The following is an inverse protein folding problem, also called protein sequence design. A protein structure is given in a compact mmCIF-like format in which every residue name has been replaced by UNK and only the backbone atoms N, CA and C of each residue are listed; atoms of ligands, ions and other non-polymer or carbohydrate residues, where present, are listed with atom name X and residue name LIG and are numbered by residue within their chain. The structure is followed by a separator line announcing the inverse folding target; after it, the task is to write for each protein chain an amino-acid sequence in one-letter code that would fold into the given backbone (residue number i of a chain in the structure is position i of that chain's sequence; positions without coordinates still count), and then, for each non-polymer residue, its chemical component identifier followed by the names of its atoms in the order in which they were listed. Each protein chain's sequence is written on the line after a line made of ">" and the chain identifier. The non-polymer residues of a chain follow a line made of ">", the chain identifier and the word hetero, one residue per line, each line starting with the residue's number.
data_IF_929568831935
#
_entry.id   IF_929568831935
#
_cell.length_a   1.000
_cell.length_b   1.000
_cell.length_c   1.000
_cell.angle_alpha   90.00
_cell.angle_beta   90.00
_cell.angle_gamma   90.00
#
_symmetry.space_group_name_H-M   'P 1'
#
loop_
_entity.id
_entity.type
_entity.pdbx_description
1 polymer ?
#
# COMPACT_ATOMS: atom_id res chain seq x y z
N UNK A 1 11.11 1.74 8.57
CA UNK A 1 10.87 2.42 10.36
C UNK A 1 9.86 1.06 10.79
N UNK A 2 8.77 0.80 10.59
CA UNK A 2 8.36 -0.68 11.52
C UNK A 2 9.62 -1.96 11.64
N UNK A 3 10.41 -2.65 10.62
CA UNK A 3 11.09 -3.21 10.70
C UNK A 3 12.48 -2.93 11.60
N UNK A 4 12.83 -1.69 11.63
CA UNK A 4 13.59 -0.71 12.01
C UNK A 4 13.22 -1.07 13.93
N UNK A 5 12.03 -1.04 13.87
CA UNK A 5 11.57 -0.67 15.76
C UNK A 5 11.61 -1.60 15.95
N UNK A 6 11.74 -2.84 15.51
CA UNK A 6 12.20 -4.37 16.24
C UNK A 6 13.21 -4.75 17.33
N UNK A 7 14.35 -3.24 16.53
CA UNK A 7 15.46 -3.45 17.21
C UNK A 7 15.51 -2.65 18.48
N UNK A 8 14.24 -2.34 19.15
CA UNK A 8 14.02 -1.07 20.31
C UNK A 8 13.82 -2.54 21.45
N UNK A 9 13.02 -4.05 20.59
CA UNK A 9 12.51 -5.03 21.39
C UNK A 9 14.03 -4.97 21.94
N UNK A 10 15.32 -5.61 21.35
CA UNK A 10 16.31 -6.07 21.81
C UNK A 10 17.08 -5.52 22.62
N UNK A 11 17.22 -3.66 22.22
CA UNK A 11 17.72 -3.11 23.28
C UNK A 11 17.01 -1.98 23.20
N UNK A 12 16.71 -0.75 24.38
CA UNK A 12 15.64 0.98 24.19
C UNK A 12 16.87 1.55 23.57
N UNK A 13 18.65 1.49 23.86
CA UNK A 13 19.66 1.73 23.20
C UNK A 13 19.00 2.30 21.60
N UNK A 14 18.86 1.59 21.25
CA UNK A 14 18.53 1.78 19.75
C UNK A 14 17.26 3.31 19.02
N UNK A 15 16.30 3.23 20.39
CA UNK A 15 15.51 4.26 20.08
C UNK A 15 15.85 5.58 19.08
N UNK A 16 17.07 6.28 19.78
CA UNK A 16 17.40 7.64 18.80
C UNK A 16 18.24 7.38 17.39
N UNK A 17 18.71 5.63 17.18
CA UNK A 17 19.10 5.00 15.64
C UNK A 17 18.03 5.06 14.61
N UNK A 18 16.98 4.77 15.00
CA UNK A 18 16.04 4.67 14.37
C UNK A 18 15.09 5.11 13.30
N UNK A 19 15.51 6.60 13.62
CA UNK A 19 15.07 7.35 12.39
C UNK A 19 15.78 7.77 11.55
N UNK A 20 17.68 7.90 11.95
CA UNK A 20 18.45 7.87 10.70
C UNK A 20 18.99 6.74 10.08
N UNK A 21 18.92 5.39 11.15
CA UNK A 21 18.75 3.85 10.38
C UNK A 21 17.91 3.53 8.99
N UNK A 22 16.76 3.96 9.03
CA UNK A 22 15.78 4.37 8.46
C UNK A 22 15.78 5.07 7.03
N UNK A 23 16.30 6.62 7.12
CA UNK A 23 17.11 7.49 6.41
C UNK A 23 18.32 6.98 5.59
N UNK A 24 18.84 6.43 6.17
CA UNK A 24 19.85 5.69 5.24
C UNK A 24 19.78 4.22 4.48
N UNK A 25 18.40 3.71 4.84
CA UNK A 25 18.20 2.03 4.12
C UNK A 25 17.05 3.19 3.25
N UNK A 26 16.61 4.10 3.33
CA UNK A 26 15.43 5.01 2.38
C UNK A 26 16.83 5.53 1.06
N UNK A 27 17.96 6.10 1.46
CA UNK A 27 18.71 6.79 0.72
C UNK A 27 19.41 5.52 -0.26
N UNK A 28 19.44 4.50 0.46
CA UNK A 28 19.94 3.43 -0.37
C UNK A 28 19.15 2.64 -1.60
N UNK A 29 17.94 2.50 -1.16
CA UNK A 29 16.64 1.92 -2.10
C UNK A 29 16.30 3.21 -2.85
N UNK A 30 16.62 4.29 -2.87
CA UNK A 30 16.07 4.92 -4.00
C UNK A 30 17.18 5.28 -4.49
N UNK A 31 18.53 5.35 -4.24
CA UNK A 31 19.86 5.39 -5.27
C UNK A 31 19.92 4.25 -6.09
N UNK A 32 19.38 3.11 -5.47
CA UNK A 32 19.51 1.72 -6.16
C UNK A 32 18.24 1.70 -7.57
N UNK A 33 17.47 2.66 -7.24
CA UNK A 33 16.23 2.42 -8.57
C UNK A 33 16.30 2.61 -9.94
N UNK A 34 17.61 3.26 -10.23
CA UNK A 34 18.64 3.78 -11.48
C UNK A 34 18.75 2.30 -12.41
N UNK A 35 19.17 1.23 -11.02
CA UNK A 35 19.51 0.05 -12.00
C UNK A 35 18.46 -0.91 -12.43
N UNK A 36 17.43 -0.63 -12.05
CA UNK A 36 15.87 -1.81 -12.13
C UNK A 36 15.82 -2.63 -11.55
N UNK A 37 14.48 -3.62 -11.45
CA UNK A 37 14.46 -4.28 -10.71
C UNK A 37 14.75 -5.71 -11.94
N UNK A 38 15.36 -5.98 -12.88
CA UNK A 38 15.31 -7.01 -13.59
C UNK A 38 16.46 -8.21 -12.92
N UNK A 39 17.51 -7.99 -12.69
CA UNK A 39 18.28 -8.73 -12.08
C UNK A 39 17.75 -9.39 -10.57
N UNK A 40 16.88 -8.15 -9.95
CA UNK A 40 16.66 -8.47 -8.36
C UNK A 40 15.67 -9.35 -8.37
N UNK A 41 14.74 -9.76 -9.17
CA UNK A 41 13.67 -10.32 -9.10
C UNK A 41 13.93 -12.09 -8.61
N UNK A 42 15.29 -12.81 -9.12
CA UNK A 42 15.63 -13.40 -8.68
C UNK A 42 15.98 -13.77 -7.37
N UNK A 43 15.94 -12.78 -6.61
CA UNK A 43 16.20 -12.74 -5.16
C UNK A 43 15.26 -12.22 -4.26
N UNK A 44 14.85 -11.56 -4.95
CA UNK A 44 12.89 -11.08 -4.15
C UNK A 44 12.27 -12.08 -4.09
N UNK A 45 11.75 -12.93 -5.09
CA UNK A 45 10.60 -13.83 -4.56
C UNK A 45 10.93 -14.94 -3.55
N UNK A 46 12.22 -15.71 -3.35
CA UNK A 46 12.93 -16.91 -2.40
C UNK A 46 13.00 -15.97 -1.05
N UNK A 47 13.46 -14.95 -1.16
CA UNK A 47 13.51 -13.67 0.41
C UNK A 47 11.71 -13.53 0.78
N UNK A 48 10.89 -13.60 -0.19
CA UNK A 48 9.76 -12.84 0.66
C UNK A 48 8.89 -14.21 0.75
N UNK A 49 8.72 -15.44 0.21
CA UNK A 49 9.11 -16.46 0.61
C UNK A 49 9.19 -16.72 1.71
N UNK A 50 10.41 -17.14 2.01
CA UNK A 50 11.22 -16.92 3.08
C UNK A 50 10.63 -16.56 4.52
N UNK A 51 9.94 -15.35 4.20
CA UNK A 51 9.59 -14.12 5.49
C UNK A 51 8.37 -14.40 5.22
N UNK A 52 7.35 -14.96 4.49
CA UNK A 52 6.16 -15.57 4.82
C UNK A 52 5.96 -16.93 5.20
N UNK A 53 6.80 -17.88 5.08
CA UNK A 53 7.25 -19.24 5.82
C UNK A 53 7.38 -18.94 7.29
N UNK A 54 8.39 -18.18 7.72
CA UNK A 54 9.33 -17.81 9.17
C UNK A 54 8.04 -17.25 9.89
N UNK A 55 7.31 -16.29 9.16
CA UNK A 55 5.96 -15.25 10.09
C UNK A 55 4.98 -16.84 10.67
N UNK A 56 4.76 -17.55 9.36
CA UNK A 56 3.75 -18.32 9.54
C UNK A 56 4.08 -20.14 10.53
N UNK A 57 5.26 -20.06 10.43
CA UNK A 57 5.82 -21.07 11.62
C UNK A 57 5.92 -20.67 12.75
N UNK A 58 6.38 -19.03 13.12
CA UNK A 58 6.61 -18.50 14.24
C UNK A 58 5.09 -17.93 14.89
N UNK A 59 3.84 -18.20 14.16
CA UNK A 59 2.17 -17.83 14.32
C UNK A 59 2.37 -19.05 15.05
N UNK A 60 2.16 -20.11 14.11
CA UNK A 60 2.04 -22.10 14.49
C UNK A 60 2.72 -22.20 15.53
N UNK A 61 3.42 -21.80 16.25
CA UNK A 61 3.76 -22.04 17.48
C UNK A 61 3.55 -21.23 18.51
N UNK A 62 3.01 -20.40 17.97
CA UNK A 62 2.38 -19.55 19.61
C UNK A 62 0.41 -19.86 19.49
N UNK A 63 0.35 -20.55 18.81
CA UNK A 63 -1.42 -20.96 18.44
C UNK A 63 -1.48 -22.20 20.03
N UNK A 64 -0.24 -22.69 20.53
CA UNK A 64 -0.82 -23.63 21.58
C UNK A 64 -0.60 -23.03 23.17
N UNK A 65 -0.17 -21.38 22.76
CA UNK A 65 -0.09 -20.48 23.90
C UNK A 65 -1.62 -20.03 24.57
N UNK A 66 -2.56 -19.81 23.76
CA UNK A 66 -3.89 -20.04 24.05
C UNK A 66 -4.50 -20.50 22.95
N UNK A 67 -5.32 -21.71 23.19
CA UNK A 67 -5.84 -22.32 22.01
C UNK A 67 -7.21 -21.66 21.61
N UNK A 68 -7.67 -21.21 22.58
CA UNK A 68 -9.47 -19.75 22.63
C UNK A 68 -8.83 -19.28 22.00
N UNK A 69 -7.88 -18.55 21.15
CA UNK A 69 -7.85 -17.63 19.97
C UNK A 69 -8.12 -17.91 18.63
N UNK A 70 -8.87 -19.67 18.26
CA UNK A 70 -8.89 -19.94 17.38
C UNK A 70 -10.26 -20.05 17.26
N UNK A 71 -11.22 -19.54 18.36
CA UNK A 71 -13.11 -19.52 18.18
C UNK A 71 -12.68 -17.78 18.11
N UNK A 72 -11.78 -16.83 17.73
CA UNK A 72 -11.74 -15.26 16.74
C UNK A 72 -12.37 -15.99 15.68
N UNK A 73 -12.23 -17.49 15.27
CA UNK A 73 -12.89 -16.82 13.57
C UNK A 73 -14.56 -17.10 13.22
N UNK A 74 -15.24 -16.79 14.18
CA UNK A 74 -16.53 -16.76 14.67
C UNK A 74 -16.82 -15.43 14.19
N UNK A 75 -18.37 -15.10 13.56
CA UNK A 75 -18.54 -13.47 13.77
C UNK A 75 -18.90 -13.17 14.24
N UNK A 76 -18.91 -13.97 15.31
CA UNK A 76 -19.56 -13.94 16.54
C UNK A 76 -18.90 -12.73 17.43
N UNK A 77 -17.54 -13.36 17.59
CA UNK A 77 -16.88 -12.19 18.16
C UNK A 77 -16.62 -10.68 18.21
N UNK A 78 -16.72 -10.25 16.52
CA UNK A 78 -16.62 -8.69 16.53
C UNK A 78 -18.17 -8.42 16.04
N UNK A 79 -19.48 -9.24 15.98
CA UNK A 79 -20.43 -8.70 16.69
C UNK A 79 -20.60 -7.90 17.43
N UNK A 80 -20.14 -9.20 19.17
CA UNK A 80 -19.83 -9.04 20.00
C UNK A 80 -19.36 -7.57 20.83
N UNK A 81 -18.48 -7.70 19.91
CA UNK A 81 -17.72 -6.62 20.00
C UNK A 81 -18.08 -5.21 19.81
N UNK A 82 -18.65 -4.81 18.50
CA UNK A 82 -19.07 -3.98 17.98
C UNK A 82 -20.58 -3.76 19.17
N UNK A 83 -21.37 -4.15 19.42
CA UNK A 83 -22.40 -4.46 20.29
C UNK A 83 -22.11 -3.59 21.93
N UNK A 84 -21.12 -4.40 22.34
CA UNK A 84 -20.58 -3.99 23.64
C UNK A 84 -19.75 -2.55 23.96
N UNK A 85 -18.98 -2.74 23.02
CA UNK A 85 -18.37 -1.80 23.27
C UNK A 85 -17.93 -0.97 21.38
N UNK A 86 -19.24 -0.21 21.24
CA UNK A 86 -18.95 0.94 19.82
C UNK A 86 -17.64 1.76 19.74
N UNK A 87 -17.91 2.70 20.87
CA UNK A 87 -16.90 3.56 20.90
C UNK A 87 -15.97 2.93 20.48
N UNK A 88 -14.83 2.10 21.16
CA UNK A 88 -13.59 1.15 21.02
C UNK A 88 -13.53 0.76 19.92
N UNK A 89 -14.52 -0.02 20.14
CA UNK A 89 -14.69 -1.02 18.21
C UNK A 89 -14.50 -0.26 16.81
N UNK A 90 -15.26 1.18 16.73
CA UNK A 90 -14.99 2.18 15.81
C UNK A 90 -13.59 2.68 15.76
N UNK A 91 -12.81 2.94 16.66
CA UNK A 91 -11.38 3.07 16.33
C UNK A 91 -10.17 1.81 16.01
N UNK A 92 -10.90 0.54 16.94
CA UNK A 92 -10.36 -0.34 16.37
C UNK A 92 -10.62 -1.00 15.05
N UNK A 93 -11.70 -1.09 14.24
CA UNK A 93 -11.88 -1.68 12.73
C UNK A 93 -11.10 -0.42 12.05
N UNK A 94 -10.54 1.19 12.16
CA UNK A 94 -10.03 1.93 11.78
C UNK A 94 -8.27 1.50 11.52
N UNK A 95 -8.27 0.71 12.54
CA UNK A 95 -6.43 0.06 12.93
C UNK A 95 -6.36 -1.24 11.88
N UNK A 96 -7.17 -2.31 11.90
CA UNK A 96 -7.53 -3.87 11.53
C UNK A 96 -7.74 -3.32 10.35
N UNK A 97 -8.42 -2.10 9.93
CA UNK A 97 -7.75 -2.14 7.98
C UNK A 97 -6.62 -2.11 7.39
N UNK A 98 -5.80 -1.46 8.28
CA UNK A 98 -4.21 -1.47 7.68
C UNK A 98 -3.39 -2.66 7.33
N UNK A 99 -4.25 -3.86 8.01
CA UNK A 99 -3.72 -5.32 7.65
C UNK A 99 -4.08 -5.65 6.13
N UNK A 100 -5.01 -4.88 5.12
CA UNK A 100 -5.81 -5.54 4.19
C UNK A 100 -5.40 -4.91 3.38
N UNK A 101 -4.53 -3.86 3.67
CA UNK A 101 -3.36 -2.62 2.64
C UNK A 101 -2.57 -3.53 1.67
N UNK A 102 -2.51 -3.31 0.75
CA UNK A 102 -1.88 -3.74 -0.49
C UNK A 102 -2.30 -4.26 -1.39
N UNK A 103 -3.26 -4.58 -1.16
CA UNK A 103 -4.30 -5.67 -2.46
C UNK A 103 -4.35 -4.45 -3.71
N UNK A 104 -4.30 -3.45 -3.34
CA UNK A 104 -4.30 -2.43 -4.81
C UNK A 104 -3.06 -2.37 -5.77
N UNK A 105 -1.76 -2.69 -4.69
CA UNK A 105 -0.55 -2.89 -5.43
C UNK A 105 -0.69 -4.04 -6.27
N UNK A 106 -1.12 -4.96 -6.02
CA UNK A 106 -1.08 -6.39 -6.66
C UNK A 106 -1.98 -6.13 -8.37
N UNK A 107 -3.00 -5.04 -7.80
CA UNK A 107 -3.76 -4.83 -9.03
C UNK A 107 -2.84 -3.81 -10.00
N UNK A 108 -1.92 -3.31 -9.06
CA UNK A 108 -1.58 -2.40 -10.44
C UNK A 108 -0.61 -3.07 -11.25
N UNK A 109 0.25 -4.39 -10.40
CA UNK A 109 0.90 -5.26 -11.39
C UNK A 109 0.09 -6.44 -11.98
N UNK A 110 -0.66 -6.39 -12.05
CA UNK A 110 -1.51 -7.81 -12.88
C UNK A 110 -1.00 -7.57 -14.21
N UNK A 111 -0.76 -6.58 -14.88
CA UNK A 111 0.38 -6.38 -16.20
C UNK A 111 1.24 -6.92 -16.55
N UNK A 112 2.45 -7.50 -15.16
CA UNK A 112 3.30 -7.84 -15.38
C UNK A 112 3.60 -9.69 -15.42
N UNK A 113 2.83 -10.28 -14.35
CA UNK A 113 2.31 -11.32 -13.61
C UNK A 113 0.97 -12.17 -14.01
N UNK A 114 0.25 -11.66 -14.51
CA UNK A 114 -1.10 -11.90 -14.94
C UNK A 114 -1.91 -12.66 -13.91
N UNK A 115 -3.01 -13.02 -13.52
CA UNK A 115 -3.95 -13.50 -13.01
C UNK A 115 -3.86 -14.38 -12.13
N UNK A 116 -3.08 -16.00 -12.76
CA UNK A 116 -3.37 -16.81 -12.10
C UNK A 116 -2.19 -17.07 -11.09
N UNK A 117 -0.78 -16.60 -11.55
CA UNK A 117 0.07 -16.79 -10.66
C UNK A 117 0.34 -15.37 -8.89
N UNK A 118 -0.66 -14.94 -9.36
CA UNK A 118 -0.84 -14.00 -8.30
C UNK A 118 -1.75 -14.57 -7.13
N UNK A 119 -2.59 -15.38 -7.86
CA UNK A 119 -3.78 -15.60 -6.97
C UNK A 119 -3.52 -17.02 -6.41
N UNK A 120 -2.50 -17.49 -7.00
CA UNK A 120 -1.82 -18.97 -6.53
C UNK A 120 -0.82 -18.82 -5.30
N UNK A 121 -0.05 -17.60 -5.56
CA UNK A 121 0.92 -17.34 -4.75
C UNK A 121 0.28 -16.42 -3.32
N UNK A 122 -0.55 -15.79 -3.41
CA UNK A 122 -1.76 -14.99 -2.42
C UNK A 122 -2.15 -16.54 -1.80
N UNK A 123 -3.12 -17.53 -2.29
CA UNK A 123 -4.08 -18.66 -1.77
C UNK A 123 -3.43 -19.82 -1.19
N UNK A 124 -2.08 -19.77 -1.37
CA UNK A 124 -1.63 -20.74 -1.00
C UNK A 124 -0.29 -20.77 -0.36
N UNK A 125 0.65 -19.86 -0.52
CA UNK A 125 1.73 -19.28 0.40
C UNK A 125 0.84 -18.41 1.41
N UNK A 126 0.59 -16.52 0.76
CA UNK A 126 0.78 -15.71 1.49
C UNK A 126 -0.18 -15.41 2.47
N UNK A 127 -1.77 -15.71 2.26
CA UNK A 127 -2.67 -15.81 2.75
C UNK A 127 -2.76 -16.73 4.14
N UNK A 128 -2.45 -18.26 4.13
CA UNK A 128 -2.28 -19.00 4.97
C UNK A 128 -1.39 -18.61 6.09
N UNK A 129 0.01 -18.45 5.97
CA UNK A 129 0.85 -17.49 6.75
C UNK A 129 0.56 -16.73 7.50
N UNK A 130 -0.40 -15.35 7.09
CA UNK A 130 -0.36 -14.15 7.47
C UNK A 130 -1.62 -14.72 8.28
N UNK A 131 -2.42 -15.60 8.03
CA UNK A 131 -3.69 -16.11 9.43
C UNK A 131 -2.71 -16.50 10.17
N UNK A 132 -2.20 -17.55 9.81
CA UNK A 132 -1.22 -18.00 11.81
C UNK A 132 -0.54 -17.36 12.03
N UNK A 133 -0.06 -16.24 11.35
CA UNK A 133 1.17 -15.20 12.04
C UNK A 133 -0.03 -14.07 13.08
N UNK A 134 -1.22 -13.89 12.59
CA UNK A 134 -1.93 -13.32 13.10
C UNK A 134 -2.77 -13.83 14.63
N UNK A 135 -3.10 -15.38 14.21
CA UNK A 135 -3.76 -16.03 14.67
C UNK A 135 -2.56 -16.24 16.32
N UNK A 136 -1.23 -16.64 16.10
CA UNK A 136 -0.37 -16.81 17.05
C UNK A 136 0.16 -15.71 17.44
N UNK A 137 -0.08 -14.22 17.12
CA UNK A 137 -0.09 -13.39 17.82
C UNK A 137 -1.07 -13.14 19.29
N UNK A 138 -2.18 -13.38 18.56
CA UNK A 138 -3.73 -13.14 19.73
C UNK A 138 -3.70 -14.08 20.35
N UNK A 139 -3.18 -15.36 20.47
CA UNK A 139 -2.51 -16.42 21.08
C UNK A 139 -1.35 -15.89 22.12
N UNK A 140 -0.64 -15.02 21.82
CA UNK A 140 0.50 -14.88 22.49
C UNK A 140 -0.23 -13.38 23.52
N UNK A 141 -0.99 -12.57 23.01
CA UNK A 141 -0.94 -11.43 23.08
C UNK A 141 -2.38 -12.00 24.55
N UNK A 142 -2.60 -12.93 24.65
CA UNK A 142 -4.27 -13.60 25.52
C UNK A 142 -3.41 -13.81 26.82
N UNK A 143 -2.01 -14.96 26.88
CA UNK A 143 -1.28 -15.58 26.96
C UNK A 143 -0.49 -15.18 28.73
N UNK A 144 -0.19 -13.92 27.79
CA UNK A 144 0.35 -12.80 28.52
C UNK A 144 -0.34 -11.50 28.95
N UNK A 145 -1.58 -11.56 29.02
CA UNK A 145 -2.18 -10.67 30.22
C UNK A 145 -2.91 -9.79 29.32
N UNK A 146 -2.32 -9.37 27.78
CA UNK A 146 -3.25 -8.25 27.06
C UNK A 146 -2.19 -7.61 26.90
N UNK A 147 -1.26 -7.30 27.14
CA UNK A 147 -0.70 -5.46 27.39
C UNK A 147 0.99 -6.49 26.55
N UNK A 148 1.10 -5.80 25.35
CA UNK A 148 2.22 -6.27 24.77
C UNK A 148 2.88 -4.89 23.77
N UNK A 149 3.62 -5.06 23.90
CA UNK A 149 3.89 -3.67 23.29
C UNK A 149 4.65 -4.08 21.86
N UNK A 150 5.01 -4.80 21.39
CA UNK A 150 5.61 -5.08 20.13
C UNK A 150 5.11 -6.89 20.09
N UNK A 151 3.84 -6.62 19.53
CA UNK A 151 3.56 -8.68 19.74
C UNK A 151 4.85 -9.55 18.64
N UNK A 152 4.99 -8.90 17.79
CA UNK A 152 5.53 -9.92 16.73
C UNK A 152 7.18 -10.36 17.49
N UNK A 153 8.09 -8.70 17.32
CA UNK A 153 9.16 -9.00 18.17
C UNK A 153 8.93 -10.22 19.34
N UNK A 154 8.35 -9.52 20.49
CA UNK A 154 8.17 -9.91 21.73
C UNK A 154 8.01 -11.85 21.64
N UNK A 155 7.01 -12.48 20.98
CA UNK A 155 7.05 -13.80 20.69
C UNK A 155 8.19 -14.23 19.69
N UNK A 156 8.86 -13.89 19.12
CA UNK A 156 10.00 -14.14 18.33
C UNK A 156 11.59 -13.14 19.47
N UNK A 157 11.42 -13.79 20.41
CA UNK A 157 12.70 -13.47 21.94
C UNK A 157 13.73 -14.52 21.62
N UNK A 158 14.89 -14.09 22.22
CA UNK A 158 15.91 -14.86 22.27
C UNK A 158 16.80 -14.56 20.79
N UNK A 159 17.31 -15.63 20.35
CA UNK A 159 17.87 -16.06 19.42
C UNK A 159 17.55 -15.90 17.62
N UNK A 160 16.00 -16.14 17.61
CA UNK A 160 14.96 -15.74 16.41
C UNK A 160 14.63 -14.23 16.13
N UNK A 161 14.68 -13.42 17.58
CA UNK A 161 14.77 -12.48 17.13
C UNK A 161 15.29 -11.73 15.84
N UNK A 162 16.64 -11.51 16.19
CA UNK A 162 17.98 -10.84 15.08
C UNK A 162 17.47 -11.40 13.90
N UNK A 163 17.56 -12.58 13.36
CA UNK A 163 16.97 -13.28 11.76
C UNK A 163 15.44 -12.59 11.50
N UNK A 164 14.39 -12.80 12.49
CA UNK A 164 13.45 -12.13 12.26
C UNK A 164 13.52 -10.23 11.84
N UNK A 165 14.60 -9.64 12.65
CA UNK A 165 14.39 -8.00 12.04
C UNK A 165 15.39 -8.15 10.58
N UNK A 166 16.46 -8.77 10.75
CA UNK A 166 16.90 -9.01 9.63
C UNK A 166 15.78 -9.40 8.12
N UNK A 167 15.62 -10.43 8.54
CA UNK A 167 13.85 -11.03 7.46
C UNK A 167 13.23 -9.62 7.11
N UNK A 168 12.54 -8.98 8.34
CA UNK A 168 11.67 -8.28 8.29
C UNK A 168 11.86 -6.57 7.49
N UNK A 169 13.32 -6.60 7.70
CA UNK A 169 14.06 -5.19 7.01
C UNK A 169 13.91 -5.57 5.56
N UNK A 170 14.49 -6.74 5.17
CA UNK A 170 14.76 -7.17 3.77
C UNK A 170 13.19 -7.52 3.12
N UNK A 171 12.07 -7.89 3.24
CA UNK A 171 11.48 -7.76 3.19
C UNK A 171 10.33 -6.51 3.06
N UNK A 172 10.44 -5.61 3.73
CA UNK A 172 10.12 -4.13 3.72
C UNK A 172 10.89 -3.16 2.62
N UNK A 173 11.88 -3.79 2.70
CA UNK A 173 12.67 -3.34 1.98
C UNK A 173 12.16 -3.73 0.15
N UNK A 174 12.32 -4.89 -0.10
CA UNK A 174 11.33 -5.70 -1.10
C UNK A 174 9.88 -5.12 -1.31
N UNK A 175 9.03 -5.07 -0.88
CA UNK A 175 7.83 -4.15 -0.79
C UNK A 175 8.00 -2.65 -0.77
N UNK A 176 8.95 -1.93 -0.56
CA UNK A 176 9.27 -0.80 -0.53
C UNK A 176 9.45 -0.53 -2.45
N UNK A 177 10.12 -1.20 -2.70
CA UNK A 177 10.87 -1.12 -4.51
C UNK A 177 9.41 -1.70 -5.28
N UNK A 178 8.41 -2.56 -5.11
CA UNK A 178 7.41 -2.75 -5.65
C UNK A 178 6.38 -1.60 -5.69
N UNK A 179 6.08 -0.94 -4.78
CA UNK A 179 5.33 0.47 -4.27
C UNK A 179 5.76 1.21 -5.26
N UNK A 180 7.26 1.80 -5.52
CA UNK A 180 7.78 2.60 -6.02
C UNK A 180 8.20 2.55 -7.56
N UNK A 181 7.87 1.16 -8.15
CA UNK A 181 7.74 0.60 -9.66
C UNK A 181 6.56 1.04 -9.85
N UNK A 182 5.24 0.40 -8.98
CA UNK A 182 4.44 0.59 -9.19
C UNK A 182 3.47 2.30 -9.41
N UNK A 183 4.81 3.51 -8.44
CA UNK A 183 4.51 4.98 -8.87
C UNK A 183 4.79 5.21 -10.41
N UNK A 184 6.34 4.77 -10.58
CA UNK A 184 6.27 4.86 -12.22
C UNK A 184 5.48 4.50 -12.81
N UNK A 185 4.46 3.47 -12.89
CA UNK A 185 4.14 3.01 -13.99
C UNK A 185 2.79 3.92 -13.52
N UNK A 186 2.10 4.44 -12.81
CA UNK A 186 1.06 5.19 -12.55
C UNK A 186 1.07 6.55 -13.07
N UNK A 187 2.79 7.31 -13.09
CA UNK A 187 2.93 8.70 -13.29
C UNK A 187 2.86 8.27 -15.27
N UNK A 188 3.68 7.32 -15.40
CA UNK A 188 3.90 6.98 -17.11
C UNK A 188 2.30 7.23 -17.65
N UNK A 189 1.33 6.10 -17.07
CA UNK A 189 -0.28 6.12 -17.70
C UNK A 189 -0.84 7.39 -17.58
N UNK A 190 -0.95 8.17 -16.57
CA UNK A 190 -0.91 10.33 -16.46
C UNK A 190 -0.08 10.24 -17.62
N UNK A 191 0.91 10.30 -18.12
CA UNK A 191 1.17 11.59 -18.56
C UNK A 191 0.77 10.94 -20.45
N UNK A 192 0.81 9.66 -20.41
CA UNK A 192 -0.10 8.97 -21.74
C UNK A 192 -1.94 9.63 -21.86
N UNK A 193 -2.18 9.57 -20.72
CA UNK A 193 -3.90 10.40 -20.44
C UNK A 193 -3.33 11.78 -20.40
N UNK A 194 -2.14 12.22 -20.88
CA UNK A 194 -2.20 13.55 -20.39
C UNK A 194 -2.69 15.05 -19.42
N UNK A 195 -2.65 13.84 -18.47
CA UNK A 195 -2.44 14.80 -17.13
C UNK A 195 -1.02 15.34 -16.34
N UNK A 196 -0.54 15.14 -17.06
CA UNK A 196 0.83 15.34 -16.41
C UNK A 196 1.74 15.48 -17.76
N UNK A 197 2.71 16.79 -17.78
CA UNK A 197 3.81 17.25 -17.88
C UNK A 197 4.64 15.56 -18.53
N UNK A 198 5.07 15.75 -20.05
CA UNK A 198 6.33 14.65 -20.61
C UNK A 198 7.84 14.94 -19.44
N UNK A 199 7.54 13.50 -18.77
CA UNK A 199 8.75 12.98 -17.83
C UNK A 199 9.78 12.38 -19.06
N UNK A 200 10.89 12.45 -18.71
CA UNK A 200 12.07 11.49 -19.49
C UNK A 200 11.52 9.78 -18.69
N UNK A 201 11.30 8.97 -19.61
CA UNK A 201 11.16 7.73 -19.15
C UNK A 201 12.30 6.74 -19.80
N UNK A 202 13.07 6.07 -18.90
CA UNK A 202 14.12 5.42 -19.25
C UNK A 202 13.86 4.04 -19.19
N UNK A 203 13.73 3.02 -20.34
CA UNK A 203 13.90 1.67 -19.75
C UNK A 203 14.59 0.69 -19.03
N UNK A 204 14.82 0.26 -18.04
CA UNK A 204 15.74 -0.73 -17.20
C UNK A 204 15.74 -1.86 -17.52
N UNK A 205 15.05 -2.35 -18.65
CA UNK A 205 15.18 -3.37 -19.39
C UNK A 205 14.36 -3.55 -21.13
N UNK A 206 15.34 -4.39 -21.70
CA UNK A 206 15.26 -4.28 -22.87
C UNK A 206 14.17 -5.50 -23.36
N UNK A 207 13.80 -6.30 -22.53
CA UNK A 207 12.66 -7.40 -23.11
C UNK A 207 11.51 -6.86 -21.50
N UNK A 208 11.05 -6.40 -20.88
CA UNK A 208 9.74 -5.70 -19.98
C UNK A 208 9.90 -4.24 -20.51
N UNK A 209 8.82 -4.44 -20.98
CA UNK A 209 8.26 -2.79 -21.16
C UNK A 209 7.76 -2.38 -20.20
N UNK A 210 7.31 -2.94 -18.74
CA UNK A 210 7.10 -2.99 -17.92
C UNK A 210 8.28 -2.26 -16.24
N UNK A 211 9.69 -2.43 -16.60
CA UNK A 211 10.56 -2.45 -16.12
C UNK A 211 11.46 -0.56 -16.56
N UNK A 212 10.39 0.62 -15.88
CA UNK A 212 10.60 1.63 -15.86
C UNK A 212 11.35 2.51 -14.82
N UNK A 213 12.44 3.41 -15.37
CA UNK A 213 13.06 3.96 -14.31
C UNK A 213 12.45 6.00 -14.82
N UNK A 214 12.07 6.34 -13.89
CA UNK A 214 11.75 7.94 -13.98
C UNK A 214 12.73 8.76 -12.80
N UNK A 215 13.82 9.38 -13.24
CA UNK A 215 14.39 10.13 -12.51
C UNK A 215 13.61 11.06 -11.65
N UNK A 216 13.24 11.90 -12.04
CA UNK A 216 12.71 13.14 -11.51
C UNK A 216 11.38 12.47 -10.34
N UNK A 217 10.28 11.84 -10.68
CA UNK A 217 9.94 10.95 -9.86
C UNK A 217 10.34 10.47 -9.12
N UNK A 218 11.36 9.28 -9.29
CA UNK A 218 12.70 8.81 -7.70
C UNK A 218 12.63 9.64 -7.03
N UNK A 219 13.54 10.72 -7.17
CA UNK A 219 13.87 11.92 -6.38
C UNK A 219 12.88 12.70 -6.03
N UNK A 220 11.78 12.98 -6.10
CA UNK A 220 10.29 13.79 -5.50
C UNK A 220 9.87 12.73 -4.27
N UNK A 221 9.72 11.15 -5.13
CA UNK A 221 9.24 10.73 -4.45
C UNK A 221 10.32 10.28 -2.35
N UNK A 222 11.52 10.03 -3.31
CA UNK A 222 12.80 9.98 -2.09
C UNK A 222 12.45 11.22 -1.22
N UNK A 223 12.31 12.65 -1.76
CA UNK A 223 11.83 13.51 -0.73
C UNK A 223 10.58 13.66 0.09
N UNK A 224 9.48 13.32 -0.37
CA UNK A 224 8.72 13.02 0.22
C UNK A 224 8.41 12.14 1.66
N UNK A 225 8.78 11.02 0.95
CA UNK A 225 9.23 9.87 1.78
C UNK A 225 10.03 10.28 3.10
N UNK A 226 11.10 10.51 2.76
CA UNK A 226 12.21 11.09 3.64
C UNK A 226 11.66 12.08 5.06
N UNK A 227 11.01 13.35 4.11
CA UNK A 227 10.64 14.09 5.30
C UNK A 227 9.17 13.71 5.82
N UNK A 228 8.50 12.74 5.60
CA UNK A 228 7.40 12.19 6.77
C UNK A 228 7.98 10.89 7.50
N UNK A 229 9.26 10.50 7.05
CA UNK A 229 9.52 9.65 8.64
C UNK A 229 10.35 10.88 9.42
N UNK A 230 11.18 11.59 8.94
CA UNK A 230 11.40 12.92 9.56
C UNK A 230 10.70 13.46 10.52
N UNK A 231 9.18 13.85 9.79
CA UNK A 231 8.20 14.27 10.83
C UNK A 231 7.08 13.56 11.08
N UNK A 232 7.00 12.60 11.18
CA UNK A 232 6.39 11.20 12.16
C UNK A 232 6.77 10.85 12.92
N UNK A 233 8.38 9.99 12.88
CA UNK A 233 9.37 9.65 13.85
C UNK A 233 8.84 8.24 13.95
N UNK A 234 7.62 7.83 14.23
CA UNK A 234 6.85 6.33 14.53
C UNK A 234 6.12 5.70 13.60
N UNK A 235 6.13 4.77 13.73
CA UNK A 235 5.39 4.26 12.52
C UNK A 235 3.80 4.22 12.56
N UNK A 236 3.52 3.85 13.82
CA UNK A 236 2.00 3.87 14.46
C UNK A 236 1.21 5.30 13.46
N UNK A 237 1.90 6.32 13.76
CA UNK A 237 1.53 7.83 13.95
C UNK A 237 1.59 7.93 12.11
N UNK A 238 2.59 7.15 11.33
CA UNK A 238 2.94 7.17 9.86
C UNK A 238 1.60 6.12 9.21
N UNK A 239 1.35 5.23 10.12
CA UNK A 239 -0.06 4.72 9.47
C UNK A 239 -0.89 4.70 9.85
N UNK A 240 -1.42 5.55 10.81
CA UNK A 240 -2.26 6.39 10.93
C UNK A 240 -3.13 7.39 9.27
N UNK A 241 -1.59 8.11 9.59
CA UNK A 241 -1.86 9.10 7.55
C UNK A 241 -1.97 8.68 6.77
N UNK A 242 -1.82 7.40 6.36
CA UNK A 242 -1.88 6.68 4.54
C UNK A 242 -3.55 6.42 4.70
N UNK A 243 -4.23 5.48 5.96
CA UNK A 243 -5.20 5.19 5.63
C UNK A 243 -6.59 5.60 5.10
N UNK A 244 -6.50 6.90 5.22
CA UNK A 244 -7.76 7.61 4.58
C UNK A 244 -7.86 7.60 2.88
N UNK A 245 -6.26 6.86 2.58
CA UNK A 245 -6.26 7.52 1.14
C UNK A 245 -6.37 6.05 0.52
N UNK A 246 -6.28 5.16 1.53
CA UNK A 246 -6.81 3.36 0.78
C UNK A 246 -7.72 3.37 0.98
N UNK A 247 -8.68 4.04 2.02
CA UNK A 247 -9.94 3.09 2.12
C UNK A 247 -11.00 4.54 1.01
N UNK A 248 -10.64 5.58 0.82
CA UNK A 248 -10.92 6.39 -0.80
C UNK A 248 -10.49 5.80 -1.60
N UNK A 249 -9.31 5.42 -1.78
CA UNK A 249 -9.20 4.85 -3.44
C UNK A 249 -10.53 3.02 -3.38
N UNK A 250 -10.71 2.64 -2.05
CA UNK A 250 -11.52 1.58 -2.26
C UNK A 250 -12.78 1.78 -2.85
N UNK A 251 -13.29 3.08 -2.02
CA UNK A 251 -14.71 3.55 -2.40
C UNK A 251 -14.72 3.63 -3.54
N UNK A 252 -13.34 4.86 -4.37
CA UNK A 252 -13.41 4.96 -6.23
C UNK A 252 -13.49 3.36 -6.43
N UNK A 253 -12.75 2.51 -6.05
CA UNK A 253 -13.13 1.22 -6.81
C UNK A 253 -14.07 0.23 -7.10
N UNK A 254 -14.86 0.51 -6.07
CA UNK A 254 -16.32 0.30 -6.13
C UNK A 254 -17.09 0.69 -6.98
N UNK A 255 -17.16 2.15 -7.02
CA UNK A 255 -17.82 2.92 -7.98
C UNK A 255 -17.49 2.58 -9.40
N UNK A 256 -16.26 1.88 -9.55
CA UNK A 256 -16.03 1.51 -11.08
C UNK A 256 -16.25 -0.01 -11.18
N UNK A 257 -16.18 -0.54 -10.17
CA UNK A 257 -16.97 -2.02 -10.24
C UNK A 257 -17.72 -2.11 -10.20
N UNK A 258 -19.23 -1.32 -9.83
CA UNK A 258 -20.34 -1.01 -10.82
C UNK A 258 -21.09 -0.45 -12.06
N UNK A 259 -19.77 0.74 -12.56
CA UNK A 259 -19.87 0.69 -13.67
C UNK A 259 -19.16 -0.33 -14.24
N UNK A 260 -18.53 -1.21 -14.26
CA UNK A 260 -18.10 -2.21 -14.96
C UNK A 260 -19.02 -3.32 -15.23
N UNK A 261 -19.80 -3.99 -13.51
CA UNK A 261 -21.16 -4.93 -13.91
C UNK A 261 -22.22 -4.75 -14.55
N UNK A 262 -22.06 -3.41 -14.82
CA UNK A 262 -23.52 -2.74 -15.80
C UNK A 262 -23.30 -2.03 -17.04
N UNK A 263 -22.10 -1.83 -17.15
CA UNK A 263 -22.08 -1.28 -18.69
C UNK A 263 -21.09 -2.51 -19.50
N UNK A 264 -19.94 -3.24 -19.38
CA UNK A 264 -19.41 -4.49 -19.54
C UNK A 264 -19.71 -5.82 -19.67
N UNK A 265 -19.62 -6.07 -18.41
CA UNK A 265 -20.35 -7.21 -18.17
C UNK A 265 -22.01 -7.68 -18.22
N UNK A 266 -22.77 -6.37 -18.34
CA UNK A 266 -24.18 -6.60 -18.08
C UNK A 266 -25.35 -7.15 -17.33
N UNK A 267 -24.83 -7.14 -16.26
CA UNK A 267 -25.23 -8.15 -15.04
C UNK A 267 -26.88 -7.15 -14.84
N UNK A 268 -27.90 -7.98 -14.33
CA UNK A 268 -28.80 -7.74 -13.79
C UNK A 268 -28.77 -6.46 -13.05
N UNK A 269 -29.17 -5.43 -13.09
CA UNK A 269 -29.57 -4.07 -12.16
C UNK A 269 -29.18 -4.54 -10.36
N UNK A 270 -30.13 -4.97 -10.03
CA UNK A 270 -30.44 -6.00 -8.85
C UNK A 270 -29.55 -6.84 -8.40
N UNK A 271 -29.03 -7.07 -9.62
CA UNK A 271 -27.93 -7.94 -8.98
C UNK A 271 -26.63 -6.84 -8.33
N UNK A 272 -26.17 -6.34 -9.21
CA UNK A 272 -24.98 -5.52 -9.27
C UNK A 272 -25.25 -4.70 -8.18
N UNK A 273 -26.72 -3.74 -8.06
CA UNK A 273 -27.33 -3.13 -6.58
C UNK A 273 -26.84 -4.21 -4.93
N UNK A 274 -27.36 -5.10 -5.20
CA UNK A 274 -26.92 -5.75 -4.12
C UNK A 274 -25.70 -6.05 -3.81
N UNK A 275 -24.61 -6.71 -4.57
CA UNK A 275 -23.14 -7.16 -4.19
C UNK A 275 -23.07 -5.52 -3.72
N UNK A 276 -23.26 -4.43 -4.41
CA UNK A 276 -22.49 -2.65 -4.31
C UNK A 276 -22.93 -2.43 -2.89
N UNK A 277 -24.25 -2.99 -2.19
CA UNK A 277 -24.38 -2.41 -1.40
C UNK A 277 -23.52 -3.01 -0.09
N UNK A 278 -23.24 -4.15 -0.13
CA UNK A 278 -22.62 -5.45 0.51
C UNK A 278 -21.04 -4.38 0.63
N UNK A 279 -20.42 -4.21 -0.28
CA UNK A 279 -19.14 -3.79 -0.50
C UNK A 279 -19.02 -2.08 -0.23
N UNK A 280 -20.01 -1.78 -0.73
CA UNK A 280 -20.20 0.01 0.27
C UNK A 280 -20.03 0.07 1.34
N UNK A 281 -21.20 -1.07 2.15
CA UNK A 281 -21.42 -1.06 3.47
C UNK A 281 -19.92 -1.10 4.37
N UNK A 282 -19.42 -1.94 3.93
CA UNK A 282 -17.88 -2.29 4.18
C UNK A 282 -17.31 -1.18 4.40
N UNK A 283 -16.54 -0.81 3.16
CA UNK A 283 -15.54 0.38 2.89
C UNK A 283 -16.25 1.44 3.55
N UNK A 284 -17.57 2.06 3.79
CA UNK A 284 -18.03 3.22 4.30
C UNK A 284 -18.07 3.58 5.43
N UNK A 285 -17.84 2.06 6.15
CA UNK A 285 -17.32 1.69 7.51
C UNK A 285 -16.27 1.97 7.76
N UNK A 286 -15.45 1.46 6.96
CA UNK A 286 -13.71 2.14 7.16
C UNK A 286 -13.21 3.09 7.05
N UNK A 287 -14.10 3.80 5.74
CA UNK A 287 -13.45 4.65 5.48
C UNK A 287 -14.27 6.10 6.78
N UNK A 288 -15.10 5.47 7.61
CA UNK A 288 -15.66 6.42 8.40
C UNK A 288 -14.90 6.28 9.81
N UNK A 289 -14.39 5.16 10.00
CA UNK A 289 -13.39 4.97 11.05
C UNK A 289 -11.97 6.00 10.89
N UNK A 290 -11.36 5.86 9.46
CA UNK A 290 -10.50 6.30 9.36
C UNK A 290 -10.15 7.76 8.76
N UNK A 291 -11.26 8.30 8.44
CA UNK A 291 -11.32 9.78 8.26
C UNK A 291 -11.52 10.60 9.67
N UNK A 292 -11.57 9.84 10.91
CA UNK A 292 -11.77 10.67 12.53
C UNK A 292 -10.02 10.63 12.44
N UNK A 293 -9.14 10.06 11.76
CA UNK A 293 -7.36 9.93 11.89
C UNK A 293 -6.68 11.15 11.22
N UNK A 294 -7.66 11.90 10.43
CA UNK A 294 -7.46 13.01 9.66
C UNK A 294 -6.49 14.22 10.61
N UNK A 295 -7.11 14.22 11.76
CA UNK A 295 -6.70 15.08 12.73
C UNK A 295 -5.14 14.23 13.25
N UNK A 296 -5.23 13.32 13.58
CA UNK A 296 -3.73 12.32 13.70
C UNK A 296 -2.31 12.39 13.40
N UNK A 297 -3.23 13.03 11.95
CA UNK A 297 -1.92 13.14 10.83
C UNK A 297 -2.28 12.53 9.32
N UNK A 298 -3.77 11.82 9.20
CA UNK A 298 -4.33 11.59 7.73
C UNK A 298 -4.23 13.02 6.77
N UNK A 299 -4.09 14.11 7.29
CA UNK A 299 -4.16 15.59 6.95
C UNK A 299 -3.41 15.22 5.32
N UNK A 300 -1.77 14.84 6.50
CA UNK A 300 -0.52 15.16 5.06
C UNK A 300 -0.72 13.76 3.78
N UNK A 301 -1.77 12.93 3.98
CA UNK A 301 -1.76 12.61 2.69
C UNK A 301 -2.46 13.23 1.72
N UNK A 302 -3.71 13.74 2.60
CA UNK A 302 -4.59 14.88 1.95
C UNK A 302 -4.02 15.36 0.85
N UNK A 303 -2.97 16.55 2.28
CA UNK A 303 -2.20 17.73 1.52
C UNK A 303 -1.84 16.76 0.18
N UNK A 304 -0.69 15.95 -0.10
CA UNK A 304 0.11 15.44 -1.41
C UNK A 304 -1.19 15.16 -2.26
N UNK A 305 -2.17 14.58 -1.84
CA UNK A 305 -3.09 14.06 -2.88
C UNK A 305 -3.69 15.47 -3.70
N UNK A 306 -4.06 16.49 -2.70
CA UNK A 306 -4.43 18.10 -3.59
C UNK A 306 -3.60 18.42 -4.17
N UNK A 307 -2.00 18.43 -3.69
CA UNK A 307 -0.83 19.06 -4.22
C UNK A 307 -0.75 18.29 -5.69
N UNK A 308 -0.90 16.91 -6.08
CA UNK A 308 -0.92 16.25 -7.34
C UNK A 308 -2.11 16.36 -8.07
N UNK A 309 -3.43 16.91 -7.55
CA UNK A 309 -4.63 17.06 -8.18
C UNK A 309 -4.24 18.74 -8.84
N UNK A 310 -3.60 19.16 -7.69
CA UNK A 310 -3.70 20.51 -8.36
C UNK A 310 -2.58 21.00 -9.53
N UNK A 311 -1.58 20.11 -9.27
CA UNK A 311 -0.29 20.05 -10.37
C UNK A 311 -1.54 19.56 -12.08
N UNK A 312 -2.25 18.28 -11.75
CA UNK A 312 -2.47 17.67 -12.92
C UNK A 312 -3.65 18.85 -13.46
N UNK A 313 -4.56 19.08 -12.67
CA UNK A 313 -5.59 20.40 -13.19
C UNK A 313 -5.00 21.71 -14.19
N UNK A 314 -3.96 22.34 -12.93
CA UNK A 314 -2.69 23.16 -14.17
C UNK A 314 -2.73 22.86 -15.30
N UNK A 315 -1.75 21.66 -15.50
CA UNK A 315 -1.05 21.11 -16.87
C UNK A 315 -2.43 20.97 -17.79
N UNK A 316 -3.77 20.31 -17.23
CA UNK A 316 -4.31 20.18 -18.53
C UNK A 316 -5.41 21.39 -18.68
N UNK A 317 -5.54 22.10 -17.84
CA UNK A 317 -5.84 23.29 -18.17
C UNK A 317 -4.73 24.30 -19.31
N UNK A 318 -3.81 24.54 -19.05
CA UNK A 318 -2.78 24.84 -19.43
C UNK A 318 -2.46 24.52 -20.85
N UNK A 319 -2.40 23.58 -20.96
CA UNK A 319 -2.08 22.54 -22.31
C UNK A 319 -3.47 22.92 -23.61
N UNK A 320 -4.92 23.30 -22.77
CA UNK A 320 -5.88 23.30 -23.47
C UNK A 320 -5.83 24.94 -24.08
N UNK A 321 -5.46 25.34 -23.32
CA UNK A 321 -5.55 26.74 -23.32
C UNK A 321 -4.37 27.33 -24.05
N UNK A 322 -3.26 26.52 -24.58
CA UNK A 322 -2.44 26.85 -25.11
C UNK A 322 -2.49 26.07 -26.57
N UNK A 323 -2.69 24.89 -26.82
CA UNK A 323 -4.30 24.69 -27.91
C UNK A 323 -4.63 25.26 -28.49
N UNK A 324 -5.73 25.82 -27.97
CA UNK A 324 -6.65 26.99 -28.12
C UNK A 324 -6.29 28.06 -28.87
N UNK A 325 -4.94 28.81 -28.31
CA UNK A 325 -4.10 29.88 -28.86
C UNK A 325 -3.60 29.20 -30.04
N UNK A 326 -2.48 28.53 -29.92
CA UNK A 326 -2.02 28.23 -31.30
C UNK A 326 -3.23 27.86 -32.43
N UNK A 327 -4.51 27.25 -31.88
CA UNK A 327 -5.60 27.27 -33.41
C UNK A 327 -5.90 28.51 -33.56
N UNK A 328 -5.96 29.75 -33.24
CA UNK A 328 -6.30 30.90 -33.42
C UNK A 328 -5.46 31.31 -34.12
N UNK A 329 -3.79 31.11 -34.32
CA UNK A 329 -2.67 31.34 -34.98
C UNK A 329 -2.89 30.91 -36.18
N UNK A 330 -3.01 29.39 -36.41
CA UNK A 330 -3.11 28.76 -37.52
C UNK A 330 -4.31 28.91 -38.57
N UNK A 331 -4.34 28.84 -39.92
CA UNK A 331 -5.37 29.58 -41.05
C UNK A 331 -5.59 28.14 -40.64
N UNK A 332 -6.98 28.20 -41.03
CA UNK A 332 -7.92 27.27 -40.94
C UNK A 332 -7.81 25.79 -42.55
N UNK A 333 -7.18 25.15 -42.12
CA UNK A 333 -7.17 23.93 -43.22
C UNK A 333 -8.17 24.21 -44.26
N UNK A 334 -9.55 24.52 -44.23
CA UNK A 334 -10.04 24.62 -45.46
C UNK A 334 -10.34 25.89 -45.72
N UNK A 335 -9.46 26.72 -45.43
CA UNK A 335 -9.56 28.33 -46.23
C UNK A 335 -8.04 27.85 -47.05
N UNK A 336 -7.44 27.02 -46.83
CA UNK A 336 -5.88 26.49 -47.50
C UNK A 336 -6.50 25.86 -48.95
N UNK A 337 -7.63 25.05 -48.15
CA UNK A 337 -7.96 23.91 -49.32
C UNK A 337 -8.36 24.72 -50.09
N UNK A 338 -9.66 25.94 -49.80
CA UNK A 338 -10.01 26.23 -50.71
C UNK A 338 -9.40 27.54 -51.53
N UNK A 339 -8.21 27.81 -51.51
CA UNK A 339 -7.05 28.98 -52.47
C UNK A 339 -6.19 28.44 -52.59
N UNK A 340 -5.99 27.30 -52.54
CA UNK A 340 -4.79 26.26 -53.77
C UNK A 340 -5.41 25.96 -55.02
#
# INVERSE_FOLDING_TARGET
>A
LSAVEGMNVVTPTFQPYVVPLTLAILAVVFAVQRFGTGGVGLVFGPVTALWFLAIGLSGLNHIMDDPEILLAISPHYIVSFLINSPEVAFVTVGAVFLAVTGAEALYADLGHFGRKPIVLAWLAVVFPCLLLNYVGQGAFVLANGGVVGHPFFEMNEGWMLIPMVVLATAATVIASQAVISGAFSLTRQAVQLNMLPRFVILHTSEKQSGQIYLPRVNLLLALVVMLLVVGFGESSRLASAYGISVTGNMLVTNILLYVVMTRIWKWPLGVAIALMAVFVFIDTGFFAANIVKVFEGGWASLAIAAGIVMTMWTWIRGTRYLFDKTRRNEIPLDFLAANL
#
